data_IF_547947240271
#
_entry.id   IF_547947240271
#
_cell.length_a   1.000
_cell.length_b   1.000
_cell.length_c   1.000
_cell.angle_alpha   90.00
_cell.angle_beta   90.00
_cell.angle_gamma   90.00
#
_symmetry.space_group_name_H-M   'P 1'
#
loop_
_entity.id
_entity.type
_entity.pdbx_description
1 polymer ?
#
# COMPACT_ATOMS: atom_id res chain seq x y z
N UNK A 1 -1.66 -17.17 -16.68
CA UNK A 1 -1.44 -16.31 -15.20
C UNK A 1 -2.75 -16.94 -14.88
N UNK A 2 -2.26 -18.30 -13.52
CA UNK A 2 -2.82 -18.88 -12.93
C UNK A 2 -3.84 -17.97 -11.91
N UNK A 3 -5.56 -17.53 -12.28
CA UNK A 3 -6.21 -16.12 -11.77
C UNK A 3 -6.94 -17.23 -10.41
N UNK A 4 -6.19 -16.64 -9.19
CA UNK A 4 -6.34 -17.18 -8.06
C UNK A 4 -7.62 -16.19 -7.68
N UNK A 5 -8.40 -17.30 -7.11
CA UNK A 5 -9.92 -16.74 -6.75
C UNK A 5 -9.92 -15.18 -6.05
N UNK A 6 -10.86 -14.61 -6.84
CA UNK A 6 -10.59 -12.87 -5.89
C UNK A 6 -11.45 -13.06 -4.85
N UNK A 7 -10.29 -12.49 -3.89
CA UNK A 7 -10.44 -11.88 -2.58
C UNK A 7 -11.92 -11.08 -2.86
N UNK A 8 -12.76 -10.56 -2.02
CA UNK A 8 -13.63 -9.13 -1.87
C UNK A 8 -13.09 -8.62 -0.42
N UNK A 9 -12.56 -7.27 -1.23
CA UNK A 9 -12.16 -6.65 0.23
C UNK A 9 -12.84 -4.92 -0.37
N UNK A 10 -12.96 -4.38 0.93
CA UNK A 10 -13.73 -3.02 0.68
C UNK A 10 -12.65 -1.97 0.49
N UNK A 11 -13.11 -1.10 -0.38
CA UNK A 11 -12.20 -0.03 -0.72
C UNK A 11 -12.17 0.96 -0.02
N UNK A 12 -11.63 2.13 -0.50
CA UNK A 12 -11.68 2.92 0.60
C UNK A 12 -13.20 3.77 0.20
N UNK A 13 -14.16 3.60 -0.50
CA UNK A 13 -15.14 3.87 -0.33
C UNK A 13 -16.40 3.45 0.48
N UNK A 14 -15.78 2.01 0.40
CA UNK A 14 -16.82 0.72 1.09
C UNK A 14 -17.41 0.21 0.08
N UNK A 15 -16.73 0.05 -1.28
CA UNK A 15 -17.19 -0.71 -2.42
C UNK A 15 -16.67 -1.77 -2.38
N UNK A 16 -17.17 -2.92 -2.57
CA UNK A 16 -16.46 -4.29 -2.31
C UNK A 16 -15.79 -3.87 -4.20
N UNK A 17 -14.27 -4.79 -3.35
CA UNK A 17 -13.25 -4.74 -5.22
C UNK A 17 -13.03 -6.16 -4.88
N UNK A 18 -12.54 -6.68 -6.00
CA UNK A 18 -12.10 -7.95 -6.63
C UNK A 18 -10.56 -7.49 -6.29
N UNK A 19 -10.09 -8.28 -5.49
CA UNK A 19 -8.54 -8.58 -5.60
C UNK A 19 -7.76 -9.88 -5.41
N UNK A 20 -6.72 -9.27 -5.83
CA UNK A 20 -5.55 -10.43 -5.74
C UNK A 20 -4.55 -10.17 -5.18
N UNK A 21 -3.91 -11.24 -5.00
CA UNK A 21 -2.59 -11.45 -4.03
C UNK A 21 -1.58 -11.60 -5.53
N UNK A 22 -0.29 -10.20 -5.33
CA UNK A 22 0.93 -10.40 -6.51
C UNK A 22 1.95 -10.20 -5.14
N UNK A 23 3.21 -10.89 -5.94
CA UNK A 23 4.56 -10.82 -5.32
C UNK A 23 5.33 -9.33 -5.95
N UNK A 24 6.02 -8.91 -5.90
CA UNK A 24 6.72 -7.80 -6.53
C UNK A 24 7.93 -7.24 -5.65
N UNK A 25 9.04 -6.99 -6.09
CA UNK A 25 10.01 -5.93 -5.28
C UNK A 25 9.47 -4.63 -5.38
N UNK A 26 9.20 -4.29 -4.01
CA UNK A 26 8.92 -2.84 -3.54
C UNK A 26 9.57 -1.88 -3.16
N UNK A 27 9.77 -0.64 -3.55
CA UNK A 27 10.94 -0.07 -2.67
C UNK A 27 9.78 1.28 -2.08
N UNK A 28 9.68 1.74 -1.06
CA UNK A 28 8.92 3.18 -0.24
C UNK A 28 9.56 3.66 0.15
N UNK A 29 9.79 5.08 -0.71
CA UNK A 29 11.24 5.97 0.00
C UNK A 29 12.17 5.17 -0.27
N UNK A 30 13.06 5.54 0.69
CA UNK A 30 14.62 4.71 0.83
C UNK A 30 14.52 2.88 1.24
N UNK A 31 13.10 2.56 1.93
CA UNK A 31 12.39 1.15 2.45
C UNK A 31 12.85 0.16 1.06
N UNK A 32 12.81 -0.93 1.43
CA UNK A 32 13.31 -1.86 0.36
C UNK A 32 12.58 -3.13 0.39
N UNK A 33 11.52 -3.67 -0.11
CA UNK A 33 10.31 -5.06 0.14
C UNK A 33 10.82 -5.36 -0.60
N UNK A 34 11.33 -6.80 -0.94
CA UNK A 34 11.86 -8.00 -1.64
C UNK A 34 10.80 -8.70 -1.87
N UNK A 35 10.30 -9.08 -2.82
CA UNK A 35 9.09 -10.41 -2.81
C UNK A 35 8.13 -9.66 -1.76
N UNK A 36 7.54 -8.53 -1.37
CA UNK A 36 6.28 -7.62 -1.09
C UNK A 36 5.36 -8.29 -1.38
N UNK A 37 4.24 -9.18 -0.79
CA UNK A 37 3.15 -9.18 -0.84
C UNK A 37 1.72 -8.64 -0.63
N UNK A 38 1.97 -7.62 -1.88
CA UNK A 38 0.51 -6.80 -2.06
C UNK A 38 -0.74 -7.43 -2.44
N UNK A 39 -2.36 -6.35 -2.39
CA UNK A 39 -3.53 -7.08 -3.04
C UNK A 39 -3.17 -5.84 -3.73
N UNK A 40 -3.66 -6.67 -5.22
CA UNK A 40 -3.90 -6.10 -6.49
C UNK A 40 -5.20 -6.08 -6.53
N UNK A 41 -6.18 -4.91 -7.01
CA UNK A 41 -7.51 -4.40 -7.58
C UNK A 41 -7.50 -4.14 -9.00
N UNK A 42 -9.02 -4.43 -9.77
CA UNK A 42 -8.92 -3.94 -10.74
C UNK A 42 -10.02 -2.11 -10.38
N UNK A 43 -9.73 -1.13 -9.60
CA UNK A 43 -10.04 0.03 -8.76
C UNK A 43 -9.32 1.16 -10.14
N UNK A 44 -10.24 1.77 -10.32
CA UNK A 44 -9.97 3.14 -10.64
C UNK A 44 -9.46 4.41 -9.57
N UNK A 45 -8.47 4.24 -9.65
CA UNK A 45 -8.28 5.53 -8.10
C UNK A 45 -7.56 6.92 -8.81
N UNK A 46 -9.02 8.18 -8.66
CA UNK A 46 -8.38 8.90 -9.73
C UNK A 46 -6.88 9.63 -9.58
N UNK A 47 -6.51 10.09 -7.86
CA UNK A 47 -5.36 10.67 -7.57
C UNK A 47 -3.95 9.86 -7.74
N UNK A 48 -4.32 8.44 -7.10
CA UNK A 48 -3.18 7.42 -6.89
C UNK A 48 -2.85 6.56 -7.34
N UNK A 49 -2.37 5.58 -7.44
CA UNK A 49 -1.89 4.62 -7.94
C UNK A 49 -1.87 3.37 -6.99
N UNK A 50 -1.37 3.53 -5.95
CA UNK A 50 -1.25 2.41 -4.91
C UNK A 50 -1.59 3.01 -3.55
N UNK A 51 -1.82 2.30 -2.84
CA UNK A 51 -2.46 2.85 -1.28
C UNK A 51 -1.46 1.92 0.14
N UNK A 52 -0.94 2.86 0.53
CA UNK A 52 -0.29 1.78 1.55
C UNK A 52 -1.14 2.14 3.09
N UNK A 53 -1.03 0.43 3.40
CA UNK A 53 -2.11 0.60 4.35
C UNK A 53 -1.69 0.55 5.49
N UNK A 54 -2.21 0.55 6.68
CA UNK A 54 -1.98 0.37 8.53
C UNK A 54 -0.88 -0.64 9.06
N UNK A 55 -1.27 -1.69 8.26
CA UNK A 55 0.27 -2.97 8.30
C UNK A 55 1.65 -1.96 7.82
N UNK A 56 1.88 -1.23 6.67
CA UNK A 56 3.05 -0.81 6.58
C UNK A 56 3.17 0.38 7.66
N UNK A 57 2.15 1.47 8.04
CA UNK A 57 2.21 2.40 8.68
C UNK A 57 2.63 2.92 10.13
N UNK A 58 1.59 1.43 10.69
CA UNK A 58 1.63 1.07 12.01
C UNK A 58 3.20 0.80 13.01
N UNK A 59 3.73 1.05 12.27
CA UNK A 59 5.23 0.54 12.99
C UNK A 59 5.87 1.97 13.20
N UNK A 60 5.73 2.87 11.94
CA UNK A 60 6.75 3.88 11.54
C UNK A 60 6.11 5.31 12.49
N UNK A 61 7.00 6.05 12.57
CA UNK A 61 6.37 7.32 13.19
C UNK A 61 6.01 8.33 12.00
N UNK A 62 4.89 8.42 11.59
CA UNK A 62 4.38 9.64 10.32
C UNK A 62 3.89 11.10 11.15
N UNK A 63 5.22 11.94 10.40
CA UNK A 63 4.78 13.21 10.39
C UNK A 63 3.50 13.71 9.21
N UNK A 64 2.38 14.67 9.26
CA UNK A 64 1.85 15.18 8.27
C UNK A 64 1.79 16.53 8.28
N UNK A 65 2.36 17.26 7.25
CA UNK A 65 1.97 18.93 7.22
C UNK A 65 0.81 19.09 6.10
N UNK A 66 -0.08 19.80 6.91
CA UNK A 66 -1.18 20.14 5.99
C UNK A 66 -0.63 20.97 5.23
N UNK A 67 -0.15 22.42 5.63
CA UNK A 67 0.55 23.59 5.43
C UNK A 67 1.06 22.63 4.01
N UNK A 68 1.77 22.22 4.02
CA UNK A 68 2.99 21.92 2.77
C UNK A 68 2.52 20.60 1.68
N UNK A 69 1.38 19.90 2.11
CA UNK A 69 1.23 18.40 1.81
C UNK A 69 2.29 17.34 1.65
N UNK A 70 3.13 17.67 2.60
CA UNK A 70 4.37 16.63 2.88
C UNK A 70 4.19 15.48 3.74
N UNK A 71 4.36 14.37 3.60
CA UNK A 71 4.35 13.46 4.77
C UNK A 71 5.75 13.01 4.96
N UNK A 72 6.12 12.98 6.05
CA UNK A 72 7.85 12.76 6.54
C UNK A 72 7.47 11.31 7.61
N UNK A 73 8.17 10.44 7.22
CA UNK A 73 8.28 8.59 7.62
C UNK A 73 9.23 8.28 8.42
N UNK A 74 9.77 7.93 9.73
CA UNK A 74 10.62 7.82 10.25
C UNK A 74 11.32 6.65 9.59
N UNK A 75 12.41 6.23 9.03
CA UNK A 75 12.89 4.84 8.41
C UNK A 75 12.84 4.11 9.62
N UNK A 76 12.46 2.58 9.56
CA UNK A 76 12.78 1.87 10.22
C UNK A 76 14.26 1.40 10.46
N UNK A 77 14.71 0.72 11.21
CA UNK A 77 16.39 1.15 11.37
C UNK A 77 16.67 -0.86 11.07
N UNK A 78 17.69 -0.50 10.18
CA UNK A 78 17.97 -1.89 9.47
C UNK A 78 18.77 -2.85 10.51
N UNK A 79 17.95 -3.07 11.91
CA UNK A 79 18.68 -4.21 12.65
C UNK A 79 19.32 -5.69 11.57
#
# INVERSE_FOLDING_TARGET
MDKTVPMYNFGWDGEPIASYRHSVDLEVGAERFPSASIEVGDIVLPDFDMVLGMDYLRGRRVWLSYSTGWVFMQRMDAS
#
